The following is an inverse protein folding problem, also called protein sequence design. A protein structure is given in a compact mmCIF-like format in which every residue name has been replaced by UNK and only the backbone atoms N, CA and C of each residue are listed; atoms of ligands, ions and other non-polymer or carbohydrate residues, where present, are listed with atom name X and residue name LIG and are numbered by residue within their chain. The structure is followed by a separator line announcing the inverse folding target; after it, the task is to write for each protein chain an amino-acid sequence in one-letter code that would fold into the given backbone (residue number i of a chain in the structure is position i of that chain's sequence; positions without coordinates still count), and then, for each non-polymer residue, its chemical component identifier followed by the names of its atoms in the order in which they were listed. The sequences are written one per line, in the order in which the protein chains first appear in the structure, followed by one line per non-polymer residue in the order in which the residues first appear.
data_IF_129152391764
#
_entry.id   IF_129152391764
#
_cell.length_a   1.000
_cell.length_b   1.000
_cell.length_c   1.000
_cell.angle_alpha   90.00
_cell.angle_beta   90.00
_cell.angle_gamma   90.00
#
_symmetry.space_group_name_H-M   'P 1'
#
loop_
_entity.id
_entity.type
_entity.pdbx_description
1 polymer ?
#
# COMPACT_ATOMS: atom_id res chain seq x y z
N UNK A 1 19.80 -9.48 30.37
CA UNK A 1 18.58 -9.26 31.01
C UNK A 1 19.31 -7.84 32.05
N UNK A 2 18.57 -6.70 31.65
CA UNK A 2 18.49 -5.41 32.65
C UNK A 2 17.54 -5.60 33.74
N UNK A 3 17.54 -5.43 35.15
CA UNK A 3 16.48 -5.55 35.71
C UNK A 3 15.75 -4.69 35.62
N UNK A 4 14.36 -4.72 35.28
CA UNK A 4 13.17 -3.30 34.85
C UNK A 4 13.30 -2.30 36.04
N UNK A 5 13.38 -0.99 36.04
CA UNK A 5 12.95 -0.10 37.10
C UNK A 5 11.96 -0.04 37.59
N UNK A 6 11.77 0.42 39.19
CA UNK A 6 10.47 -0.17 39.66
C UNK A 6 9.62 0.87 38.98
N UNK A 7 8.26 0.45 39.59
CA UNK A 7 6.77 1.04 38.70
C UNK A 7 5.85 0.19 39.75
N UNK A 8 4.84 1.31 39.55
CA UNK A 8 3.55 0.59 40.10
C UNK A 8 3.16 -0.43 39.51
N UNK A 9 3.50 -0.32 37.96
CA UNK A 9 2.36 -1.67 37.07
C UNK A 9 3.78 -2.38 36.10
N UNK A 10 3.57 -3.52 35.46
CA UNK A 10 4.66 -3.48 34.73
C UNK A 10 3.48 -4.57 34.05
N UNK A 11 3.55 -5.21 32.59
CA UNK A 11 2.90 -5.37 32.19
C UNK A 11 4.28 -6.63 30.77
N UNK A 12 4.58 -7.56 31.64
CA UNK A 12 5.70 -8.53 30.68
C UNK A 12 4.95 -9.47 29.68
N UNK A 13 5.61 -9.80 28.59
CA UNK A 13 5.22 -10.48 27.84
C UNK A 13 4.96 -12.05 28.28
N UNK A 14 4.34 -12.28 28.50
CA UNK A 14 3.80 -14.09 28.86
C UNK A 14 3.85 -14.84 27.87
N UNK A 15 3.23 -14.79 26.58
CA UNK A 15 2.83 -15.49 25.49
C UNK A 15 3.30 -14.58 24.14
N UNK A 16 3.86 -15.32 23.51
CA UNK A 16 4.23 -14.79 21.90
C UNK A 16 3.96 -16.12 21.29
N UNK A 17 3.62 -15.53 19.85
CA UNK A 17 3.73 -16.54 18.67
C UNK A 17 3.98 -15.19 17.35
N UNK A 18 4.79 -16.23 16.56
CA UNK A 18 5.63 -17.60 16.77
C UNK A 18 6.97 -16.86 17.92
N UNK A 19 6.79 -17.92 18.69
CA UNK A 19 7.84 -17.98 19.77
C UNK A 19 9.44 -18.00 19.37
N UNK A 20 9.57 -18.71 18.38
CA UNK A 20 10.71 -19.52 17.26
C UNK A 20 11.84 -17.65 16.69
N UNK A 21 10.77 -16.69 16.19
CA UNK A 21 11.43 -15.96 15.78
C UNK A 21 11.21 -14.65 16.75
N UNK A 22 10.57 -14.57 18.02
CA UNK A 22 9.98 -13.37 18.76
C UNK A 22 10.68 -14.10 20.22
N UNK A 23 11.66 -14.67 20.67
CA UNK A 23 11.65 -15.56 21.72
C UNK A 23 12.46 -14.13 22.69
N UNK A 24 13.41 -13.14 21.89
CA UNK A 24 13.95 -12.06 22.66
C UNK A 24 12.69 -11.22 23.11
N UNK A 25 11.95 -11.53 22.67
CA UNK A 25 10.65 -10.15 23.23
C UNK A 25 9.77 -11.03 24.79
N UNK A 26 9.99 -12.74 24.45
CA UNK A 26 9.50 -12.83 26.27
C UNK A 26 10.10 -11.98 27.08
N UNK A 27 8.82 -12.34 28.25
CA UNK A 27 9.83 -11.41 29.28
C UNK A 27 9.85 -10.20 29.37
N UNK A 28 9.66 -9.26 28.09
CA UNK A 28 9.89 -7.97 28.36
C UNK A 28 9.09 -7.35 28.38
N UNK A 29 9.21 -6.20 29.86
CA UNK A 29 7.88 -5.30 29.76
C UNK A 29 7.86 -4.41 29.08
N UNK A 30 6.56 -4.69 28.68
CA UNK A 30 6.39 -3.35 27.59
C UNK A 30 5.59 -2.12 28.53
N UNK A 31 5.73 -2.01 29.18
CA UNK A 31 5.87 -0.30 30.38
C UNK A 31 7.04 0.15 29.92
N UNK A 32 8.20 -0.27 29.71
CA UNK A 32 9.18 0.10 29.40
C UNK A 32 10.18 1.00 28.51
N UNK A 33 8.89 1.14 27.69
CA UNK A 33 9.38 1.96 26.38
C UNK A 33 8.18 2.97 26.42
N UNK A 34 8.47 4.29 26.72
CA UNK A 34 7.29 5.27 27.34
C UNK A 34 6.12 5.63 25.83
N UNK A 35 6.70 5.46 24.92
CA UNK A 35 5.17 5.13 23.14
C UNK A 35 4.24 3.85 23.75
N UNK A 36 4.78 2.72 24.01
CA UNK A 36 4.38 1.27 24.25
C UNK A 36 3.13 1.89 25.87
N UNK A 37 3.91 2.62 26.51
CA UNK A 37 3.07 2.70 28.02
C UNK A 37 1.93 3.69 27.38
N UNK A 38 2.40 4.77 26.79
CA UNK A 38 0.76 6.04 26.39
C UNK A 38 -0.06 4.74 25.79
N UNK A 39 0.25 4.22 24.74
CA UNK A 39 -0.81 2.89 24.38
C UNK A 39 -1.67 1.99 24.77
N UNK A 40 -1.33 1.30 25.89
CA UNK A 40 -1.34 0.89 27.14
C UNK A 40 -2.27 1.67 27.90
N UNK A 41 -2.13 2.95 28.44
CA UNK A 41 -2.62 3.07 29.34
C UNK A 41 -4.00 3.67 28.40
N UNK A 42 -3.74 4.53 27.23
CA UNK A 42 -5.04 5.04 26.67
C UNK A 42 -5.65 3.81 25.74
N UNK A 43 -5.67 2.42 25.71
CA UNK A 43 -6.16 1.29 25.38
C UNK A 43 -7.11 0.73 26.39
N UNK A 44 -6.22 0.59 27.32
CA UNK A 44 -7.24 0.56 29.02
C UNK A 44 -8.34 1.47 29.25
N UNK A 45 -8.07 3.06 29.36
CA UNK A 45 -8.96 3.71 29.48
C UNK A 45 -10.33 3.76 28.66
N UNK A 46 -9.86 3.52 27.03
CA UNK A 46 -11.23 3.73 26.19
C UNK A 46 -11.31 2.61 25.99
N UNK A 47 -11.04 1.03 26.57
CA UNK A 47 -11.82 0.03 26.03
C UNK A 47 -11.54 -0.31 24.79
N UNK A 48 -10.54 0.23 24.00
CA UNK A 48 -10.46 0.00 22.70
C UNK A 48 -9.25 -0.65 22.23
N UNK A 49 -9.12 -1.01 21.05
CA UNK A 49 -7.85 -1.23 20.27
C UNK A 49 -7.08 0.00 20.05
N UNK A 50 -5.68 0.20 20.64
CA UNK A 50 -5.20 1.29 20.37
C UNK A 50 -3.69 1.16 20.22
N UNK A 51 -3.08 1.41 18.77
CA UNK A 51 -1.87 1.83 18.10
C UNK A 51 -0.55 2.71 18.84
N UNK A 52 0.47 2.08 18.55
CA UNK A 52 1.56 2.93 19.63
C UNK A 52 1.84 3.58 18.15
N UNK A 53 2.50 4.54 18.36
CA UNK A 53 3.43 5.90 17.27
C UNK A 53 4.26 4.23 16.66
N UNK A 54 5.13 4.70 15.44
CA UNK A 54 6.07 3.64 15.16
C UNK A 54 7.03 3.92 16.00
N UNK A 55 7.30 2.20 15.87
CA UNK A 55 8.01 1.81 16.87
C UNK A 55 9.05 0.85 15.65
N UNK A 56 10.78 1.06 16.68
CA UNK A 56 11.74 0.11 16.01
C UNK A 56 11.46 -1.22 17.04
N UNK A 57 11.06 -2.12 16.72
CA UNK A 57 11.13 -3.51 17.47
C UNK A 57 12.82 -3.80 17.47
N UNK A 58 12.92 -4.16 18.79
CA UNK A 58 13.99 -5.06 19.89
C UNK A 58 14.55 -6.16 19.66
N UNK A 59 14.05 -6.82 18.16
CA UNK A 59 14.71 -7.97 17.63
C UNK A 59 15.00 -7.48 16.05
N UNK A 60 14.68 -6.28 15.74
CA UNK A 60 14.49 -5.67 14.05
C UNK A 60 16.23 -5.43 14.40
N UNK A 61 17.42 -5.84 13.10
CA UNK A 61 18.56 -5.20 13.00
C UNK A 61 18.54 -4.57 12.13
N UNK A 62 17.75 -4.33 11.06
CA UNK A 62 17.09 -3.09 10.11
C UNK A 62 16.38 -1.99 10.89
N UNK A 63 16.09 -1.18 9.33
CA UNK A 63 15.31 0.11 9.68
C UNK A 63 14.03 0.17 9.93
N UNK A 64 13.04 -0.97 9.99
CA UNK A 64 11.80 -1.70 9.87
C UNK A 64 11.08 -0.77 11.34
N UNK A 65 10.54 -0.60 10.84
CA UNK A 65 9.55 0.11 11.75
C UNK A 65 8.22 -0.43 12.19
N UNK A 66 7.64 -0.92 13.16
CA UNK A 66 6.54 -1.48 13.57
C UNK A 66 5.03 -0.51 14.34
N UNK A 67 4.10 -0.46 13.78
CA UNK A 67 2.94 -0.57 14.65
C UNK A 67 2.40 -2.23 15.82
N UNK A 68 2.17 -1.70 17.06
CA UNK A 68 2.21 -2.50 18.00
C UNK A 68 0.61 -2.10 18.61
N UNK A 69 -0.61 -2.62 17.95
CA UNK A 69 -1.65 -2.55 18.92
C UNK A 69 -1.92 -3.30 19.95
N UNK A 70 -2.36 -2.54 20.80
CA UNK A 70 -3.30 -3.31 22.32
C UNK A 70 -4.50 -3.11 22.27
N UNK A 71 -5.27 -4.64 22.54
CA UNK A 71 -6.35 -4.23 22.49
C UNK A 71 -6.62 -4.68 24.69
N UNK A 72 -7.09 -4.11 25.51
CA UNK A 72 -7.17 -4.63 26.77
C UNK A 72 -8.48 -5.42 26.93
N UNK A 73 -7.93 -6.46 28.15
CA UNK A 73 -8.68 -7.88 28.45
C UNK A 73 -9.69 -7.49 30.06
N UNK A 74 -10.90 -7.52 29.80
CA UNK A 74 -10.84 -7.65 31.33
C UNK A 74 -11.98 -8.72 31.41
N UNK A 75 -12.04 -9.38 32.74
CA UNK A 75 -12.87 -10.44 33.31
C UNK A 75 -13.90 -9.83 33.47
N UNK A 76 -14.97 -10.77 32.84
CA UNK A 76 -16.67 -10.58 32.46
C UNK A 76 -16.64 -9.12 32.02
N UNK A 77 -16.23 -8.72 31.42
CA UNK A 77 -16.66 -7.54 29.95
C UNK A 77 -16.51 -6.33 30.87
N UNK A 78 -16.18 -6.68 32.48
CA UNK A 78 -16.31 -5.26 33.27
C UNK A 78 -14.69 -4.22 33.03
N UNK A 79 -15.34 -3.32 32.59
CA UNK A 79 -14.29 -2.34 32.53
C UNK A 79 -14.29 -1.68 33.83
N UNK A 80 -13.35 -2.17 34.83
CA UNK A 80 -12.85 -1.96 36.08
C UNK A 80 -11.51 -2.53 36.56
N UNK A 81 -10.64 -1.48 36.86
CA UNK A 81 -9.14 -1.84 37.26
C UNK A 81 -9.22 -3.37 38.06
N UNK A 82 -10.12 -3.47 38.89
CA UNK A 82 -10.14 -5.09 39.62
C UNK A 82 -10.30 -6.26 38.53
N UNK A 83 -10.73 -5.85 37.60
CA UNK A 83 -11.29 -7.01 36.21
C UNK A 83 -10.31 -6.71 35.25
N UNK A 84 -9.52 -5.78 35.18
CA UNK A 84 -8.57 -6.07 34.32
C UNK A 84 -7.18 -6.86 34.11
N UNK A 85 -7.25 -7.74 33.38
CA UNK A 85 -6.06 -9.07 33.18
C UNK A 85 -4.81 -8.74 32.12
N UNK A 86 -5.13 -8.13 31.57
CA UNK A 86 -3.50 -7.83 30.27
C UNK A 86 -4.14 -7.42 29.13
N UNK A 87 -3.48 -7.53 28.24
CA UNK A 87 -3.62 -6.86 26.94
C UNK A 87 -3.28 -8.10 26.00
N UNK A 88 -3.88 -8.07 24.81
CA UNK A 88 -3.81 -8.87 23.16
C UNK A 88 -2.81 -8.07 22.51
N UNK A 89 -1.39 -8.31 21.92
CA UNK A 89 -0.81 -7.30 21.20
C UNK A 89 -0.87 -7.85 19.94
N UNK A 90 -1.26 -6.67 18.86
CA UNK A 90 -0.66 -7.61 17.32
C UNK A 90 0.21 -6.66 16.72
N UNK A 91 1.36 -7.27 16.28
CA UNK A 91 2.51 -6.33 15.90
C UNK A 91 2.49 -6.51 14.39
N UNK A 92 2.49 -5.38 13.83
CA UNK A 92 2.18 -5.54 12.01
C UNK A 92 3.48 -4.43 11.98
N UNK A 93 4.11 -5.21 10.87
CA UNK A 93 5.44 -4.57 10.48
C UNK A 93 4.93 -4.05 9.18
N UNK A 94 5.39 -2.35 8.89
CA UNK A 94 4.85 -1.76 8.08
C UNK A 94 4.88 -2.58 6.59
N UNK A 95 6.71 -2.01 6.31
CA UNK A 95 6.93 -3.00 5.20
C UNK A 95 6.66 -4.11 4.60
N UNK A 96 6.65 -4.90 5.29
CA UNK A 96 6.46 -6.38 4.84
C UNK A 96 4.77 -6.65 4.31
N UNK A 97 4.30 -6.09 5.43
CA UNK A 97 2.18 -5.83 4.69
C UNK A 97 2.48 -5.04 4.05
N UNK A 98 2.83 -4.12 3.54
CA UNK A 98 2.51 -3.33 1.84
C UNK A 98 3.26 -4.20 1.12
N UNK A 99 4.42 -4.68 1.08
CA UNK A 99 5.06 -5.23 -0.12
C UNK A 99 4.33 -6.09 -0.59
N UNK A 100 3.64 -7.05 0.42
CA UNK A 100 2.91 -8.43 0.44
C UNK A 100 1.61 -7.93 -0.37
N UNK A 101 1.00 -7.17 0.21
CA UNK A 101 -0.12 -6.36 -1.00
C UNK A 101 0.06 -6.19 -2.56
N UNK A 102 0.86 -5.09 -1.94
CA UNK A 102 1.49 -4.49 -3.65
C UNK A 102 1.38 -6.07 -4.54
N UNK A 103 2.09 -6.63 -4.36
CA UNK A 103 2.73 -8.06 -4.71
C UNK A 103 1.56 -8.75 -5.25
N UNK A 104 0.39 -9.45 -4.03
CA UNK A 104 -0.79 -9.93 -4.47
C UNK A 104 -1.87 -9.39 -5.15
N UNK A 105 -1.91 -7.91 -4.83
CA UNK A 105 -2.81 -7.30 -5.78
C UNK A 105 -2.20 -7.13 -7.06
N UNK A 106 -1.28 -7.73 -7.71
CA UNK A 106 -0.65 -7.32 -8.77
C UNK A 106 -0.18 -6.01 -9.33
N UNK A 107 -0.08 -5.12 -8.04
CA UNK A 107 0.35 -4.14 -8.58
C UNK A 107 1.69 -3.56 -8.78
N UNK A 108 2.27 -4.14 -9.76
CA UNK A 108 3.50 -4.15 -9.76
C UNK A 108 4.27 -2.47 -10.72
N UNK A 109 3.23 -2.22 -11.12
CA UNK A 109 3.49 -1.08 -11.95
C UNK A 109 2.58 0.34 -11.25
N UNK A 110 2.23 0.22 -10.21
CA UNK A 110 1.99 1.21 -9.09
C UNK A 110 2.89 1.41 -7.85
N UNK A 111 2.88 2.73 -7.41
CA UNK A 111 3.76 2.86 -5.78
C UNK A 111 2.91 3.42 -4.95
N UNK A 112 2.91 3.06 -3.79
CA UNK A 112 2.44 3.16 -2.41
C UNK A 112 3.37 4.26 -1.61
N UNK A 113 2.71 5.40 -0.57
CA UNK A 113 3.20 5.66 0.60
C UNK A 113 2.30 5.74 1.27
N UNK A 114 2.58 5.74 2.12
CA UNK A 114 1.59 5.54 3.84
C UNK A 114 2.25 6.80 4.73
N UNK A 115 1.48 7.94 4.97
CA UNK A 115 2.20 8.67 5.85
C UNK A 115 1.16 8.45 7.16
N UNK A 116 1.69 8.29 8.80
CA UNK A 116 1.23 8.47 9.74
C UNK A 116 0.24 10.15 9.93
N UNK A 117 -0.60 10.86 9.77
CA UNK A 117 -1.41 11.85 9.98
C UNK A 117 -1.05 12.31 11.51
N UNK A 118 -1.10 11.27 12.24
CA UNK A 118 -1.71 11.47 13.91
C UNK A 118 -0.15 11.94 14.13
N UNK A 119 0.83 11.95 13.79
CA UNK A 119 2.62 12.09 13.70
C UNK A 119 2.93 12.94 13.02
N UNK A 120 2.93 13.81 12.46
CA UNK A 120 3.09 14.57 11.55
C UNK A 120 5.21 15.01 11.31
N UNK A 121 5.70 14.72 12.39
CA UNK A 121 6.87 14.46 12.64
C UNK A 121 8.18 13.12 12.90
N UNK A 122 6.88 12.42 13.02
CA UNK A 122 7.66 11.11 12.87
C UNK A 122 8.10 11.31 11.36
N UNK A 123 9.67 10.08 11.30
CA UNK A 123 10.38 10.32 10.03
C UNK A 123 9.71 9.16 9.00
N UNK A 124 8.06 9.24 8.97
CA UNK A 124 7.62 8.29 8.27
C UNK A 124 7.03 8.89 7.22
N UNK A 125 7.83 8.50 5.90
CA UNK A 125 6.84 7.99 4.54
C UNK A 125 7.57 6.93 4.52
N UNK A 126 7.05 5.68 5.04
CA UNK A 126 7.06 4.46 4.26
C UNK A 126 6.55 4.63 2.81
N UNK A 127 7.49 4.31 1.70
CA UNK A 127 7.35 4.46 0.20
C UNK A 127 7.48 2.75 -0.13
N UNK A 128 6.58 1.80 -0.43
CA UNK A 128 6.74 1.04 -0.74
C UNK A 128 7.16 0.47 -2.18
N UNK A 129 7.47 1.33 -2.84
CA UNK A 129 7.93 1.20 -4.21
C UNK A 129 9.14 2.45 -4.10
N UNK A 130 10.85 1.99 -4.52
CA UNK A 130 11.55 2.89 -5.71
C UNK A 130 11.54 3.89 -6.49
N UNK A 131 10.22 3.68 -6.94
CA UNK A 131 10.20 4.18 -8.46
C UNK A 131 9.50 5.48 -8.02
N UNK A 132 9.89 6.88 -8.73
CA UNK A 132 9.36 8.23 -8.80
C UNK A 132 8.03 8.60 -9.29
N UNK A 133 7.31 9.01 -8.45
CA UNK A 133 5.85 9.30 -8.73
C UNK A 133 5.88 9.29 -10.25
N UNK A 134 4.86 9.30 -11.09
CA UNK A 134 4.63 10.16 -12.70
C UNK A 134 4.01 11.60 -12.42
N UNK A 135 4.74 12.60 -12.67
CA UNK A 135 4.15 14.11 -12.65
C UNK A 135 2.73 14.13 -12.91
N UNK A 136 2.44 13.55 -14.15
CA UNK A 136 1.25 13.50 -15.18
C UNK A 136 0.04 13.32 -14.26
N UNK A 137 -0.06 12.10 -13.22
CA UNK A 137 -0.86 11.69 -12.97
C UNK A 137 -1.39 11.96 -11.57
N UNK A 138 -2.66 12.33 -11.03
CA UNK A 138 -2.46 12.58 -9.90
C UNK A 138 -3.01 11.72 -9.02
N UNK A 139 -2.02 11.58 -7.84
CA UNK A 139 -2.03 10.12 -6.95
C UNK A 139 -3.57 10.36 -6.32
N UNK A 140 -4.04 8.85 -5.76
CA UNK A 140 -5.48 8.76 -5.09
C UNK A 140 -4.53 8.57 -3.31
N UNK A 141 -5.51 9.05 -2.23
CA UNK A 141 -4.79 8.79 -1.13
C UNK A 141 -6.47 8.52 -0.42
N UNK A 142 -6.45 7.73 0.20
CA UNK A 142 -6.82 7.56 1.82
C UNK A 142 -6.86 7.25 3.04
N UNK A 143 -7.73 8.15 4.12
CA UNK A 143 -7.11 7.92 5.21
C UNK A 143 -8.18 6.80 5.75
N UNK A 144 -7.46 5.80 6.62
CA UNK A 144 -8.26 5.40 7.53
C UNK A 144 -7.78 5.39 9.27
N UNK A 145 -8.34 4.96 9.95
CA UNK A 145 -7.88 4.44 11.27
C UNK A 145 -7.42 3.11 11.39
N UNK A 146 -6.47 3.35 12.27
CA UNK A 146 -5.68 2.43 12.37
C UNK A 146 -5.40 2.09 14.08
N UNK A 147 -6.67 1.91 14.89
CA UNK A 147 -6.46 1.79 16.62
C UNK A 147 -6.35 3.03 17.25
N UNK A 148 -7.19 4.16 16.44
CA UNK A 148 -6.88 5.23 17.30
C UNK A 148 -5.70 6.25 16.29
N UNK A 149 -5.45 5.61 15.39
CA UNK A 149 -4.38 6.31 14.48
C UNK A 149 -4.86 6.52 13.03
N UNK A 150 -4.58 7.93 12.32
CA UNK A 150 -5.29 8.43 10.86
C UNK A 150 -4.11 7.91 9.81
N UNK A 151 -4.15 6.78 9.40
CA UNK A 151 -3.21 6.35 8.78
C UNK A 151 -3.35 7.41 7.27
N UNK A 152 -2.85 7.64 6.29
CA UNK A 152 -2.99 8.23 5.30
C UNK A 152 -2.62 6.87 4.40
N UNK A 153 -2.86 6.22 3.22
CA UNK A 153 -2.00 5.52 2.18
C UNK A 153 -2.43 6.10 0.80
N UNK A 154 -1.45 6.55 0.00
CA UNK A 154 -1.24 7.20 -1.11
C UNK A 154 -1.04 6.13 -2.12
N UNK A 155 -1.90 6.34 -3.09
CA UNK A 155 -1.72 5.26 -4.25
C UNK A 155 -0.99 6.22 -5.72
N UNK A 156 0.00 6.13 -6.50
CA UNK A 156 0.55 6.56 -7.43
C UNK A 156 1.02 5.68 -8.41
N UNK A 157 0.75 6.11 -9.67
CA UNK A 157 1.31 5.39 -11.04
C UNK A 157 2.80 5.59 -11.17
N UNK A 158 3.54 4.69 -11.56
CA UNK A 158 4.86 4.97 -11.70
C UNK A 158 4.91 4.97 -13.58
N UNK A 159 6.90 5.12 -13.62
CA UNK A 159 6.77 4.90 -15.08
C UNK A 159 6.56 3.64 -15.89
N UNK A 160 6.69 2.69 -14.84
CA UNK A 160 5.90 1.01 -15.42
C UNK A 160 4.90 1.25 -15.80
N UNK A 161 3.73 1.81 -15.12
CA UNK A 161 2.78 1.85 -15.69
C UNK A 161 2.83 2.49 -17.17
N UNK A 162 3.29 3.83 -16.94
CA UNK A 162 2.88 4.46 -18.92
C UNK A 162 3.70 3.19 -19.59
N UNK A 163 4.68 2.94 -19.30
CA UNK A 163 5.60 1.61 -19.96
C UNK A 163 4.44 0.78 -20.41
N UNK A 164 3.75 -0.11 -19.66
CA UNK A 164 3.10 -1.04 -19.66
C UNK A 164 1.38 -0.67 -20.65
N UNK A 165 1.39 0.46 -20.25
CA UNK A 165 0.07 1.24 -21.25
C UNK A 165 0.28 1.86 -22.76
N UNK A 166 1.82 1.64 -23.33
CA UNK A 166 1.74 2.06 -24.03
C UNK A 166 1.10 1.32 -25.44
N UNK A 167 -0.32 2.27 -25.72
CA UNK A 167 -1.57 1.43 -26.00
C UNK A 167 -1.14 1.14 -27.98
N UNK A 168 -0.85 -0.36 -27.86
CA UNK A 168 -0.26 -0.82 -29.59
C UNK A 168 -1.63 -0.55 -29.66
N UNK A 169 -2.74 -0.91 -29.23
CA UNK A 169 -4.21 -1.07 -29.90
C UNK A 169 -4.14 0.59 -30.39
N UNK A 170 -4.23 1.53 -29.90
CA UNK A 170 -4.39 2.79 -31.00
C UNK A 170 -3.20 2.65 -31.97
N UNK A 171 -2.10 2.58 -31.74
CA UNK A 171 -1.69 2.33 -33.20
C UNK A 171 -1.63 1.38 -34.16
N UNK A 172 -2.51 0.16 -33.87
CA UNK A 172 -3.01 -0.38 -34.47
C UNK A 172 -4.19 -0.05 -35.18
N UNK A 173 -4.94 0.77 -34.92
CA UNK A 173 -6.32 1.27 -35.11
C UNK A 173 -5.86 2.18 -35.99
N UNK A 174 -5.02 3.04 -35.24
CA UNK A 174 -4.67 4.20 -36.52
C UNK A 174 -3.60 3.35 -38.02
N UNK A 175 -3.08 2.81 -37.92
CA UNK A 175 -2.26 2.15 -39.00
C UNK A 175 -3.42 1.01 -39.87
N UNK A 176 -4.02 0.33 -39.16
CA UNK A 176 -4.91 -0.26 -40.13
C UNK A 176 -6.42 0.52 -40.38
N UNK A 177 -6.50 1.44 -39.91
CA UNK A 177 -7.25 2.57 -40.50
C UNK A 177 -6.78 3.65 -41.97
N UNK A 178 -5.45 3.69 -41.74
CA UNK A 178 -4.57 4.57 -43.15
C UNK A 178 -4.61 3.30 -43.87
N UNK A 179 -4.63 1.73 -43.63
CA UNK A 179 -4.32 1.13 -44.62
C UNK A 179 -5.52 1.07 -45.65
N UNK A 180 -6.48 0.93 -45.11
CA UNK A 180 -7.95 1.04 -45.21
C UNK A 180 -8.58 2.12 -46.33
N UNK A 181 -8.05 3.49 -46.05
CA UNK A 181 -7.83 4.22 -46.74
C UNK A 181 -7.56 4.44 -48.16
N UNK A 182 -6.21 3.91 -48.23
CA UNK A 182 -4.99 3.91 -48.84
C UNK A 182 -5.47 2.98 -50.21
N UNK A 183 -6.33 1.32 -49.71
CA UNK A 183 -7.12 0.75 -50.54
C UNK A 183 -8.21 1.03 -50.80
N UNK A 184 -8.86 1.47 -50.55
CA UNK A 184 -10.37 2.58 -51.18
C UNK A 184 -10.00 3.46 -52.19
N UNK A 185 -8.74 3.92 -51.89
CA UNK A 185 -8.42 4.93 -52.73
C UNK A 185 -7.99 4.14 -54.19
N UNK A 186 -6.97 3.20 -54.02
CA UNK A 186 -6.24 2.66 -54.70
C UNK A 186 -7.27 1.71 -55.59
N UNK A 187 -8.74 1.47 -54.81
CA UNK A 187 -9.75 0.54 -56.06
C UNK A 187 -10.63 1.83 -56.97
N UNK A 188 -10.54 2.96 -56.04
CA UNK A 188 -11.39 4.12 -56.57
C UNK A 188 -10.64 4.54 -57.99
N UNK A 189 -9.30 4.77 -58.03
CA UNK A 189 -8.32 4.98 -59.49
C UNK A 189 -8.58 3.99 -60.14
N UNK A 190 -8.47 2.84 -59.47
CA UNK A 190 -8.76 1.53 -60.78
C UNK A 190 -9.99 1.54 -61.61
N UNK A 191 -11.42 1.68 -60.66
CA UNK A 191 -12.27 2.05 -61.61
C UNK A 191 -12.39 3.02 -62.52
N UNK A 192 -11.67 3.88 -61.92
CA UNK A 192 -12.04 5.31 -62.78
C UNK A 192 -10.86 4.80 -64.05
N UNK A 193 -9.54 4.79 -64.01
CA UNK A 193 -8.66 4.75 -65.01
C UNK A 193 -9.52 3.20 -66.03
N UNK A 194 -9.81 2.72 -65.46
CA UNK A 194 -10.48 1.54 -66.76
C UNK A 194 -11.87 1.98 -66.89
N UNK A 195 -12.64 2.62 -66.77
CA UNK A 195 -13.95 3.42 -67.25
C UNK A 195 -12.80 4.22 -68.50
N UNK A 196 -12.23 5.32 -68.07
CA UNK A 196 -11.51 5.84 -69.31
C UNK A 196 -11.05 5.25 -69.99
N UNK A 197 -10.52 4.39 -70.33
CA UNK A 197 -9.88 3.12 -71.40
C UNK A 197 -10.98 2.69 -71.95
N UNK A 198 -11.91 2.22 -71.37
CA UNK A 198 -12.96 2.14 -72.25
C UNK A 198 -13.60 3.08 -73.05
N UNK A 199 -13.99 4.24 -72.60
CA UNK A 199 -14.46 4.97 -73.38
C UNK A 199 -13.99 5.43 -74.33
N UNK A 200 -12.37 5.46 -74.31
CA UNK A 200 -11.17 6.18 -75.34
C UNK A 200 -11.17 4.70 -76.62
N UNK A 201 -11.32 3.99 -76.13
CA UNK A 201 -11.27 2.78 -77.06
C UNK A 201 -12.87 2.39 -77.80
N UNK A 202 -13.74 2.75 -77.59
CA UNK A 202 -15.52 3.16 -77.53
C UNK A 202 -15.57 4.71 -79.10
N UNK A 203 -14.36 5.32 -78.55
CA UNK A 203 -14.37 6.71 -79.49
C UNK A 203 -13.30 6.30 -80.68
N UNK A 204 -12.66 5.10 -80.65
CA UNK A 204 -11.54 4.85 -81.53
C UNK A 204 -12.76 4.44 -82.49
N UNK A 205 -13.46 3.01 -82.50
CA UNK A 205 -14.26 2.70 -82.98
C UNK A 205 -15.59 3.09 -83.64
N UNK A 206 -16.05 4.43 -83.41
CA UNK A 206 -16.71 4.85 -84.11
C UNK A 206 -16.58 6.50 -84.99
#
# INVERSE_FOLDING_TARGET
LKIAASREEYYPVLYIYPLKTNAKAFGLNLAANPQRLKALVLARKLDKPIATSPIRLAQETGSQYAYIIYLPVFHDGLQSREHFQGYISGVFRVGGLFADLLKEAKLQHYGMSIRDVSAPESPFPLTASAQEPLQQVKPTSRIFDFGGRLIEVEFYATKQYQMARKDWESWMILTGGLLLVALLQSFILMITGNTQNIQREVKRKT
#
